data_IF_171228853223
#
_entry.id   IF_171228853223
#
_cell.length_a   1.000
_cell.length_b   1.000
_cell.length_c   1.000
_cell.angle_alpha   90.00
_cell.angle_beta   90.00
_cell.angle_gamma   90.00
#
_symmetry.space_group_name_H-M   'P 1'
#
loop_
_entity.id
_entity.type
_entity.pdbx_description
1 polymer ?
#
# COMPACT_ATOMS: atom_id res chain seq x y z
N UNK A 1 0.17 15.63 7.89
CA UNK A 1 1.53 15.57 8.70
C UNK A 1 2.02 13.75 8.83
N UNK A 2 2.86 13.55 8.00
CA UNK A 2 3.59 12.14 7.90
C UNK A 2 3.91 11.43 9.24
N UNK A 3 3.50 10.06 9.55
CA UNK A 3 3.41 8.82 10.50
C UNK A 3 5.21 9.35 11.20
N UNK A 4 6.02 9.35 10.47
CA UNK A 4 7.46 9.34 10.35
C UNK A 4 7.58 10.91 11.59
N UNK A 5 7.44 12.30 11.17
CA UNK A 5 7.29 13.27 12.02
C UNK A 5 6.49 13.16 13.20
N UNK A 6 5.19 12.60 13.30
CA UNK A 6 4.54 12.32 14.21
C UNK A 6 4.75 11.07 15.88
N UNK A 7 5.49 10.48 14.83
CA UNK A 7 6.11 9.54 16.08
C UNK A 7 7.22 9.53 15.91
N UNK A 8 7.92 10.67 15.66
CA UNK A 8 9.34 11.04 15.75
C UNK A 8 10.11 10.46 17.27
N UNK A 9 9.13 10.75 18.04
CA UNK A 9 10.51 9.99 19.25
C UNK A 9 9.89 8.61 19.26
N UNK A 10 9.43 7.71 18.84
CA UNK A 10 9.16 6.20 19.26
C UNK A 10 9.14 5.60 18.02
N UNK A 11 10.21 6.40 17.18
CA UNK A 11 11.24 5.89 15.83
C UNK A 11 12.49 5.26 16.27
N UNK A 12 12.84 4.22 16.50
CA UNK A 12 14.38 3.95 17.55
C UNK A 12 14.97 3.88 16.29
N UNK A 13 14.76 3.94 14.66
CA UNK A 13 15.55 4.05 14.17
C UNK A 13 15.18 3.71 11.93
N UNK A 14 15.99 3.50 11.46
CA UNK A 14 15.69 3.35 10.08
C UNK A 14 16.00 1.72 9.57
N UNK A 15 15.11 0.89 9.02
CA UNK A 15 15.52 -0.31 8.14
C UNK A 15 16.00 -0.33 6.90
N UNK A 16 16.82 -0.98 6.63
CA UNK A 16 17.33 -0.72 5.03
C UNK A 16 17.59 -1.86 3.96
N UNK A 17 17.11 -2.35 2.84
CA UNK A 17 18.01 -3.57 2.20
C UNK A 17 16.69 -4.60 2.66
N UNK A 18 15.48 -4.61 2.51
CA UNK A 18 14.86 -5.71 2.56
C UNK A 18 14.34 -5.99 1.55
N UNK A 19 14.17 -7.56 1.14
CA UNK A 19 13.42 -8.25 -0.74
C UNK A 19 12.65 -8.04 -0.30
N UNK A 20 11.70 -8.01 0.78
CA UNK A 20 10.17 -8.12 0.97
C UNK A 20 9.94 -7.30 2.27
N UNK A 21 9.32 -6.16 2.87
CA UNK A 21 8.45 -5.66 4.03
C UNK A 21 7.30 -6.53 4.20
N UNK A 22 6.66 -7.56 5.40
CA UNK A 22 5.51 -7.76 5.02
C UNK A 22 4.47 -7.03 6.46
N UNK A 23 3.79 -6.16 6.75
CA UNK A 23 3.23 -5.04 8.08
C UNK A 23 1.98 -6.34 8.33
N UNK A 24 1.75 -6.37 9.18
CA UNK A 24 0.33 -7.00 9.77
C UNK A 24 0.15 -6.32 10.78
N UNK A 25 -1.31 -6.01 10.72
CA UNK A 25 -1.79 -4.99 11.43
C UNK A 25 -3.47 -5.30 11.40
N UNK A 26 -4.54 -5.12 12.93
CA UNK A 26 -5.70 -5.31 12.42
C UNK A 26 -6.04 -3.70 12.73
N UNK A 27 -7.62 -3.35 11.53
CA UNK A 27 -7.76 -1.79 11.95
C UNK A 27 -9.13 -2.17 12.47
N UNK A 28 -9.37 -2.39 13.74
CA UNK A 28 -10.70 -2.59 13.93
C UNK A 28 -11.61 -2.55 13.60
N UNK A 29 -11.65 -1.08 12.98
CA UNK A 29 -13.34 -0.32 12.58
C UNK A 29 -13.28 -1.06 11.31
N UNK A 30 -12.23 -1.24 10.28
CA UNK A 30 -12.46 -1.75 8.99
C UNK A 30 -11.98 -3.62 8.79
N UNK A 31 -11.57 -4.08 9.86
CA UNK A 31 -11.82 -5.52 9.78
C UNK A 31 -12.65 -6.72 9.91
N UNK A 32 -13.88 -5.76 9.74
CA UNK A 32 -15.09 -6.74 9.37
C UNK A 32 -16.21 -6.23 8.80
N UNK A 33 -17.14 -6.68 8.36
CA UNK A 33 -18.28 -6.17 7.97
C UNK A 33 -19.30 -4.85 8.48
N UNK A 34 -19.48 -5.70 9.65
CA UNK A 34 -20.17 -4.70 9.85
C UNK A 34 -19.64 -3.31 10.60
N UNK A 35 -18.28 -3.69 10.75
CA UNK A 35 -16.96 -1.87 11.18
C UNK A 35 -16.93 -1.65 9.89
N UNK A 36 -16.96 -2.09 8.83
CA UNK A 36 -17.13 -0.63 7.31
C UNK A 36 -18.53 -0.53 7.09
N UNK A 37 -19.53 -1.24 7.74
CA UNK A 37 -20.49 -0.52 7.61
C UNK A 37 -21.04 0.32 8.57
N UNK A 38 -20.36 0.20 9.58
CA UNK A 38 -20.36 1.72 10.52
C UNK A 38 -19.60 2.60 9.89
N UNK A 39 -18.46 2.94 9.67
CA UNK A 39 -17.67 3.45 8.98
C UNK A 39 -18.21 4.56 7.73
N UNK A 40 -18.71 3.64 6.76
CA UNK A 40 -19.37 4.27 5.46
C UNK A 40 -20.59 5.02 5.93
N UNK A 41 -21.52 4.43 7.02
CA UNK A 41 -22.79 5.34 7.38
C UNK A 41 -22.23 6.68 8.37
N UNK A 42 -21.26 6.68 9.10
CA UNK A 42 -20.31 8.05 9.91
C UNK A 42 -20.02 9.17 8.90
N UNK A 43 -19.57 8.54 7.54
CA UNK A 43 -19.43 8.95 6.37
C UNK A 43 -20.37 9.53 5.37
N UNK A 44 -21.26 9.39 5.41
CA UNK A 44 -22.60 9.52 4.41
C UNK A 44 -22.54 8.86 3.36
N UNK A 45 -21.62 7.77 3.06
CA UNK A 45 -21.59 6.87 2.03
C UNK A 45 -22.73 5.84 2.17
N UNK A 46 -23.60 5.48 0.90
CA UNK A 46 -24.12 4.19 0.84
C UNK A 46 -23.57 3.40 1.01
N UNK A 47 -23.94 1.96 1.28
CA UNK A 47 -23.22 1.10 1.12
C UNK A 47 -23.43 0.61 -0.59
N UNK A 48 -24.27 0.91 -1.26
CA UNK A 48 -24.33 0.54 -2.82
C UNK A 48 -23.36 1.53 -3.60
N UNK A 49 -22.78 2.43 -2.83
CA UNK A 49 -21.78 3.55 -3.68
C UNK A 49 -20.71 3.24 -2.83
N UNK A 50 -20.07 2.08 -2.54
CA UNK A 50 -18.84 1.35 -2.24
C UNK A 50 -17.98 1.05 -3.01
N UNK A 51 -18.00 0.65 -4.35
CA UNK A 51 -17.51 0.39 -5.43
C UNK A 51 -16.85 2.01 -5.76
N UNK A 52 -17.32 2.92 -5.85
CA UNK A 52 -16.76 4.27 -6.96
C UNK A 52 -15.86 4.73 -5.24
N UNK A 53 -16.10 4.59 -4.20
CA UNK A 53 -15.42 5.14 -3.11
C UNK A 53 -14.54 4.49 -3.22
N UNK A 54 -14.44 3.40 -3.34
CA UNK A 54 -13.20 2.43 -2.59
C UNK A 54 -12.05 2.41 -4.30
N UNK A 55 -12.64 2.42 -5.25
CA UNK A 55 -12.12 3.14 -6.27
C UNK A 55 -11.45 4.60 -6.19
N UNK A 56 -12.25 5.54 -6.35
CA UNK A 56 -11.24 6.63 -6.21
C UNK A 56 -10.21 6.68 -5.24
N UNK A 57 -9.88 6.09 -4.05
CA UNK A 57 -8.95 5.69 -3.10
C UNK A 57 -7.79 4.54 -3.35
N UNK A 58 -8.59 3.89 -4.59
CA UNK A 58 -7.70 3.07 -4.87
C UNK A 58 -6.42 3.58 -6.00
N UNK A 59 -7.16 4.41 -6.68
CA UNK A 59 -6.34 5.28 -7.79
C UNK A 59 -5.81 6.84 -7.38
N UNK A 60 -5.99 7.35 -5.99
CA UNK A 60 -5.03 8.28 -5.35
C UNK A 60 -3.86 7.73 -5.03
N UNK A 61 -4.10 6.15 -4.36
CA UNK A 61 -3.08 5.40 -3.48
C UNK A 61 -1.93 4.81 -5.24
N UNK A 62 -2.61 4.98 -6.10
CA UNK A 62 -1.71 4.38 -7.53
C UNK A 62 -0.93 5.13 -7.54
N UNK A 63 -1.83 6.91 -8.05
CA UNK A 63 -0.94 8.33 -8.32
C UNK A 63 0.12 8.71 -7.25
N UNK A 64 0.09 8.31 -5.97
CA UNK A 64 0.75 8.89 -4.87
C UNK A 64 2.74 7.95 -5.13
N UNK A 65 1.82 6.56 -5.55
CA UNK A 65 2.73 5.26 -5.19
C UNK A 65 3.85 5.44 -6.64
N UNK A 66 3.07 5.83 -7.59
CA UNK A 66 4.02 6.54 -9.05
C UNK A 66 4.57 7.66 -8.73
N UNK A 67 4.11 8.63 -8.32
CA UNK A 67 5.28 10.02 -7.71
C UNK A 67 6.21 9.93 -7.05
N UNK A 68 6.27 9.02 -5.94
CA UNK A 68 6.91 8.81 -5.10
C UNK A 68 7.95 8.01 -5.55
N UNK A 69 7.60 6.90 -6.87
CA UNK A 69 8.81 6.25 -7.55
C UNK A 69 9.57 7.13 -8.32
N UNK A 70 8.87 8.18 -8.95
CA UNK A 70 9.63 9.06 -10.48
C UNK A 70 10.43 9.58 -9.08
N UNK A 71 10.05 10.31 -8.18
CA UNK A 71 10.81 11.09 -7.41
C UNK A 71 11.80 10.40 -6.62
N UNK A 72 12.48 9.21 -6.14
CA UNK A 72 13.35 8.72 -6.11
C UNK A 72 14.03 7.56 -7.07
N UNK A 73 13.57 8.10 -8.65
CA UNK A 73 13.89 7.10 -9.71
C UNK A 73 13.95 5.67 -9.92
N UNK A 74 12.61 5.45 -9.63
CA UNK A 74 12.36 4.03 -9.38
C UNK A 74 11.02 3.75 -10.39
N UNK A 75 11.34 2.66 -11.20
CA UNK A 75 10.10 2.09 -12.00
C UNK A 75 9.55 1.11 -11.47
N UNK A 76 8.68 1.46 -11.27
CA UNK A 76 6.76 0.61 -10.76
C UNK A 76 6.39 -0.08 -11.53
N UNK A 77 5.68 -1.25 -11.39
CA UNK A 77 4.62 -1.73 -12.43
C UNK A 77 3.62 -2.50 -11.37
N UNK A 78 2.45 -1.77 -12.02
CA UNK A 78 0.91 -1.63 -11.11
C UNK A 78 0.73 -3.30 -11.30
N UNK A 79 0.53 -4.58 -10.71
CA UNK A 79 0.27 -5.90 -11.16
C UNK A 79 -1.62 -6.01 -11.03
N UNK A 80 -2.06 -5.99 -12.19
CA UNK A 80 -3.48 -6.20 -12.00
C UNK A 80 -3.94 -7.38 -11.73
N UNK A 81 -3.56 -8.55 -11.96
CA UNK A 81 -3.25 -9.84 -11.47
C UNK A 81 -2.41 -10.82 -10.80
N UNK A 82 -3.02 -11.48 -9.79
CA UNK A 82 -1.97 -12.52 -8.89
C UNK A 82 -2.17 -13.47 -9.82
N UNK A 83 -1.17 -13.93 -10.04
CA UNK A 83 -1.58 -15.81 -10.67
C UNK A 83 -0.78 -16.36 -9.39
N UNK A 84 -0.49 -16.07 -7.84
CA UNK A 84 0.25 -16.36 -7.14
C UNK A 84 -0.68 -17.47 -6.28
N UNK A 85 -0.23 -18.06 -5.88
CA UNK A 85 -1.96 -19.05 -4.99
C UNK A 85 -2.50 -18.61 -3.09
N UNK A 86 -3.38 -18.84 -3.08
CA UNK A 86 -4.21 -18.11 -2.06
C UNK A 86 -3.84 -17.76 -0.84
N UNK A 87 -2.26 -17.69 -0.59
CA UNK A 87 -2.21 -17.54 0.71
C UNK A 87 -1.11 -16.42 0.70
N UNK A 88 -0.55 -15.79 -0.31
CA UNK A 88 0.34 -14.51 -0.36
C UNK A 88 -0.22 -13.50 -1.40
N UNK A 89 -1.57 -12.37 -1.21
CA UNK A 89 -1.76 -11.19 -1.84
C UNK A 89 -2.20 -10.07 -0.76
N UNK A 90 -0.80 -9.43 -0.72
CA UNK A 90 -0.93 -8.19 0.02
C UNK A 90 0.30 -7.64 -0.80
N UNK A 91 0.09 -6.68 -2.01
CA UNK A 91 0.02 -5.50 -2.58
C UNK A 91 1.89 -5.46 -3.22
N UNK A 92 1.67 -6.53 -4.27
CA UNK A 92 3.27 -6.17 -4.88
C UNK A 92 3.33 -5.30 -5.96
N UNK A 93 3.92 -3.76 -5.61
CA UNK A 93 4.07 -3.20 -6.57
C UNK A 93 5.51 -3.63 -6.33
N UNK A 94 6.29 -4.27 -7.77
CA UNK A 94 7.44 -5.02 -7.35
C UNK A 94 8.13 -3.40 -9.01
N UNK A 95 9.45 -3.26 -8.30
CA UNK A 95 10.37 -2.99 -9.30
C UNK A 95 10.75 -3.62 -10.80
N UNK A 96 10.33 -2.85 -11.94
CA UNK A 96 10.70 -3.76 -13.09
C UNK A 96 12.49 -3.70 -13.30
N UNK A 97 13.41 -3.40 -12.53
CA UNK A 97 14.67 -3.75 -12.45
C UNK A 97 14.66 -4.96 -11.91
N UNK A 98 14.85 -6.37 -12.96
CA UNK A 98 15.58 -6.97 -13.03
C UNK A 98 17.03 -6.88 -12.52
N UNK A 99 17.37 -7.26 -10.85
CA UNK A 99 18.62 -7.01 -10.59
C UNK A 99 19.15 -8.01 -11.14
N UNK A 100 19.90 -7.89 -12.37
CA UNK A 100 20.93 -8.68 -12.97
C UNK A 100 22.30 -7.59 -12.21
N UNK A 101 22.67 -8.33 -11.61
CA UNK A 101 24.04 -8.20 -10.67
C UNK A 101 25.02 -7.49 -11.77
N UNK A 102 25.03 -5.99 -11.55
CA UNK A 102 26.33 -5.16 -12.24
C UNK A 102 27.33 -4.94 -11.31
N UNK A 103 28.03 -6.50 -10.89
CA UNK A 103 29.33 -6.42 -10.30
C UNK A 103 30.05 -5.18 -11.09
N UNK A 104 31.02 -4.27 -10.83
CA UNK A 104 32.01 -3.39 -11.43
C UNK A 104 33.28 -4.78 -12.04
N UNK A 105 33.51 -4.67 -13.31
CA UNK A 105 35.03 -4.81 -13.65
C UNK A 105 34.75 -3.48 -15.10
#
# INVERSE_FOLDING_TARGET
>A
MLLTERYKDKIDGVLACYDRVVIHGNIPVLCFGGGMTSYLYQNNIKIFDYPDWANALREELREHAERMAKENGLEIEFIRYCKYHKSLTWLLLQPVSRFRKLTPE
#
